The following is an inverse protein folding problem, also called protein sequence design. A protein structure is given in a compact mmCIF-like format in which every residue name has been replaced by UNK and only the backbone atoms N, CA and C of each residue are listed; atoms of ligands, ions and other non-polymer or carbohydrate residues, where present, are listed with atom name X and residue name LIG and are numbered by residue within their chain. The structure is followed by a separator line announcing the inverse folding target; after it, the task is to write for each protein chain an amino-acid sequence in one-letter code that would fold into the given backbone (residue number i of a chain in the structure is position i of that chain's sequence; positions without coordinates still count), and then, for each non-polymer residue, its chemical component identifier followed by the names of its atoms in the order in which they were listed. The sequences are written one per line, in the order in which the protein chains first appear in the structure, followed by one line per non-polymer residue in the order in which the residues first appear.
data_IF_481072610336
#
_entry.id   IF_481072610336
#
_cell.length_a   1.000
_cell.length_b   1.000
_cell.length_c   1.000
_cell.angle_alpha   90.00
_cell.angle_beta   90.00
_cell.angle_gamma   90.00
#
_symmetry.space_group_name_H-M   'P 1'
#
loop_
_entity.id
_entity.type
_entity.pdbx_description
1 polymer ?
#
# COMPACT_ATOMS: atom_id res chain seq x y z
N UNK A 1 10.75 0.87 -40.78
CA UNK A 1 11.20 1.38 -39.45
C UNK A 1 11.69 -0.05 -38.66
N UNK A 2 12.52 -0.24 -38.45
CA UNK A 2 12.97 -1.74 -38.00
C UNK A 2 11.89 -1.86 -36.37
N UNK A 3 11.21 -3.00 -36.16
CA UNK A 3 10.73 -2.93 -34.69
C UNK A 3 11.51 -2.87 -33.53
N UNK A 4 11.16 -1.84 -32.82
CA UNK A 4 11.68 -1.73 -31.60
C UNK A 4 10.99 -2.20 -30.41
N UNK A 5 11.57 -3.50 -29.84
CA UNK A 5 11.28 -4.26 -28.63
C UNK A 5 10.24 -2.76 -27.83
N UNK A 6 9.01 -2.96 -27.63
CA UNK A 6 7.97 -1.90 -27.40
C UNK A 6 8.44 -2.29 -25.50
N UNK A 7 9.02 -1.49 -25.22
CA UNK A 7 9.37 -0.93 -23.44
C UNK A 7 7.84 -1.49 -22.87
N UNK A 8 7.82 -1.84 -21.96
CA UNK A 8 6.86 -2.21 -21.30
C UNK A 8 6.59 -1.39 -19.73
N UNK A 9 5.62 -0.32 -19.90
CA UNK A 9 5.62 0.68 -18.32
C UNK A 9 4.47 -0.02 -17.57
N UNK A 10 4.38 -0.81 -16.42
CA UNK A 10 3.54 -1.16 -15.35
C UNK A 10 2.75 0.09 -14.56
N UNK A 11 1.66 0.09 -14.07
CA UNK A 11 1.62 0.68 -12.72
C UNK A 11 1.80 -0.68 -11.83
N UNK A 12 2.43 -0.84 -10.18
CA UNK A 12 2.52 -1.50 -9.10
C UNK A 12 1.75 -1.23 -8.42
N UNK A 13 0.24 -2.09 -7.78
CA UNK A 13 -0.44 -2.09 -6.83
C UNK A 13 -1.56 -2.66 -7.05
N UNK A 14 -1.99 -2.46 -5.96
CA UNK A 14 -3.15 -3.91 -5.56
C UNK A 14 -4.65 -3.28 -6.36
N UNK A 15 -4.49 -1.76 -7.07
CA UNK A 15 -5.99 -1.56 -7.86
C UNK A 15 -7.20 -0.98 -6.50
N UNK A 16 -6.82 -1.06 -5.17
CA UNK A 16 -7.70 -0.57 -3.68
C UNK A 16 -7.08 0.18 -3.12
N UNK A 17 -7.80 1.72 -3.09
CA UNK A 17 -7.01 2.73 -2.24
C UNK A 17 -7.46 1.86 -0.55
N UNK A 18 -7.15 2.78 -0.18
CA UNK A 18 -7.36 2.53 1.70
C UNK A 18 -6.78 4.31 2.12
N UNK A 19 -7.73 4.44 2.88
CA UNK A 19 -7.89 5.53 3.64
C UNK A 19 -7.18 5.65 4.94
N UNK A 20 -6.08 6.70 5.34
CA UNK A 20 -5.41 7.16 5.84
C UNK A 20 -6.28 6.20 7.94
N UNK A 21 -7.66 6.85 7.53
CA UNK A 21 -8.79 6.11 9.29
C UNK A 21 -8.40 4.81 9.26
N UNK A 22 -8.86 4.09 7.64
CA UNK A 22 -8.77 2.58 7.89
C UNK A 22 -7.10 2.16 8.43
N UNK A 23 -5.95 2.08 7.67
CA UNK A 23 -4.80 2.02 7.76
C UNK A 23 -4.79 2.24 9.63
N UNK A 24 -4.85 3.23 10.12
CA UNK A 24 -4.78 3.73 11.59
C UNK A 24 -5.52 2.47 12.47
N UNK A 25 -7.25 2.53 12.14
CA UNK A 25 -7.55 1.05 12.50
C UNK A 25 -6.99 -0.06 12.59
N UNK A 26 -6.49 -0.68 11.39
CA UNK A 26 -5.93 -2.24 11.44
C UNK A 26 -4.24 -1.75 11.64
N UNK A 27 -3.65 -0.61 12.20
CA UNK A 27 -2.31 -0.96 12.88
C UNK A 27 -2.60 -0.74 14.29
N UNK A 28 -3.78 -0.03 15.07
CA UNK A 28 -3.91 -0.37 16.61
C UNK A 28 -4.35 -1.61 16.48
N UNK A 29 -5.85 -2.42 15.37
CA UNK A 29 -5.52 -3.56 16.15
C UNK A 29 -4.85 -4.89 15.73
N UNK A 30 -3.47 -4.77 14.85
CA UNK A 30 -2.22 -5.56 15.06
C UNK A 30 -1.49 -5.09 15.89
N UNK A 31 -1.31 -3.85 16.38
CA UNK A 31 0.07 -3.59 17.29
C UNK A 31 -0.67 -3.36 18.68
N UNK A 32 -1.72 -3.47 19.09
CA UNK A 32 -2.82 -3.70 20.48
C UNK A 32 -2.47 -1.69 20.92
N UNK A 33 -1.95 -0.93 19.86
CA UNK A 33 -1.65 0.23 19.81
C UNK A 33 -2.96 1.42 19.62
N UNK A 34 -4.05 1.72 20.62
CA UNK A 34 -5.28 2.01 20.63
C UNK A 34 -5.44 3.80 20.89
N UNK A 35 -3.97 4.68 20.58
CA UNK A 35 -3.78 5.66 20.70
C UNK A 35 -5.01 6.76 19.57
N UNK A 36 -5.56 7.90 20.31
CA UNK A 36 -6.46 8.72 19.55
C UNK A 36 -5.27 9.06 18.74
N UNK A 37 -5.68 9.37 17.55
CA UNK A 37 -5.21 9.57 15.96
C UNK A 37 -5.79 11.37 15.71
N UNK A 38 -4.35 12.29 16.17
CA UNK A 38 -4.18 13.63 15.93
C UNK A 38 -4.52 13.84 14.48
N UNK A 39 -5.72 14.54 14.26
CA UNK A 39 -6.21 15.16 12.82
C UNK A 39 -5.58 16.61 12.70
N UNK A 40 -5.09 16.79 12.41
CA UNK A 40 -4.43 18.11 11.73
C UNK A 40 -4.72 18.53 10.28
N UNK A 41 -4.51 19.93 9.95
CA UNK A 41 -4.54 20.06 8.32
C UNK A 41 -3.73 19.69 7.21
N UNK A 42 -4.09 20.04 6.07
CA UNK A 42 -3.68 19.35 4.72
C UNK A 42 -2.40 20.09 4.28
N UNK A 43 -1.81 18.42 4.33
CA UNK A 43 0.09 19.22 4.01
C UNK A 43 -0.03 19.04 2.50
N UNK A 44 0.79 20.49 2.07
CA UNK A 44 0.59 20.67 1.03
C UNK A 44 1.41 20.20 0.12
N UNK A 45 0.99 20.00 -1.27
CA UNK A 45 1.25 18.95 -2.05
C UNK A 45 0.79 17.82 -1.84
N UNK A 46 -0.46 17.25 -0.77
CA UNK A 46 -0.75 15.62 -0.97
C UNK A 46 -2.02 15.83 -2.05
N UNK A 47 -2.34 15.19 -2.62
CA UNK A 47 -3.50 14.59 -3.56
C UNK A 47 -4.59 13.92 -2.51
N UNK A 48 -5.67 14.27 -2.82
CA UNK A 48 -6.76 13.73 -1.80
C UNK A 48 -6.36 11.98 -1.81
N UNK A 49 -6.50 11.50 -3.19
CA UNK A 49 -6.56 10.13 -3.60
C UNK A 49 -5.70 9.28 -4.70
N UNK A 50 -4.43 8.86 -4.38
CA UNK A 50 -3.97 7.80 -5.28
C UNK A 50 -4.22 6.57 -5.24
N UNK A 51 -4.00 5.88 -6.26
CA UNK A 51 -4.47 4.38 -6.43
C UNK A 51 -3.76 4.14 -7.81
N UNK A 52 -3.25 3.19 -7.86
CA UNK A 52 -2.82 2.14 -9.01
C UNK A 52 -3.35 1.42 -10.13
N UNK A 53 -3.64 1.97 -10.80
CA UNK A 53 -4.37 0.59 -11.87
C UNK A 53 -3.90 -0.84 -11.90
N UNK A 54 -4.18 -1.46 -11.49
CA UNK A 54 -3.33 -3.05 -11.69
C UNK A 54 -3.81 -3.61 -12.72
N UNK A 55 -4.95 -3.15 -13.92
CA UNK A 55 -5.29 -3.75 -14.82
C UNK A 55 -4.29 -4.28 -15.30
N UNK A 56 -3.44 -3.48 -16.59
CA UNK A 56 -2.27 -3.83 -17.52
C UNK A 56 -1.19 -4.60 -16.79
N UNK A 57 -1.05 -4.51 -15.88
CA UNK A 57 -0.20 -5.84 -14.94
C UNK A 57 -1.02 -7.43 -15.13
N UNK A 58 -1.87 -7.47 -14.77
CA UNK A 58 -2.79 -8.47 -14.82
C UNK A 58 -2.91 -9.10 -16.01
N UNK A 59 -3.21 -8.36 -17.46
CA UNK A 59 -3.10 -8.57 -18.62
C UNK A 59 -2.07 -9.03 -19.31
N UNK A 60 -0.85 -8.18 -18.97
CA UNK A 60 0.73 -8.65 -19.66
C UNK A 60 1.65 -9.53 -18.86
N UNK A 61 1.34 -9.45 -17.76
CA UNK A 61 2.41 -10.52 -16.89
C UNK A 61 0.88 -11.48 -15.58
N UNK A 62 -0.40 -11.66 -16.07
CA UNK A 62 -0.59 -12.39 -15.09
C UNK A 62 -0.82 -12.10 -13.57
N UNK A 63 0.02 -10.94 -13.32
CA UNK A 63 0.25 -10.58 -12.23
C UNK A 63 -0.55 -9.51 -10.84
N UNK A 64 -1.18 -10.19 -9.79
CA UNK A 64 -2.15 -8.91 -8.92
C UNK A 64 -1.17 -9.16 -7.83
N UNK A 65 -1.80 -8.11 -7.05
CA UNK A 65 -0.99 -8.18 -5.62
C UNK A 65 -2.46 -8.87 -4.63
N UNK A 66 -1.49 -10.57 -4.07
CA UNK A 66 -2.51 -11.13 -3.45
C UNK A 66 -2.37 -10.83 -1.78
N UNK A 67 -2.16 -9.72 -1.33
CA UNK A 67 -1.74 -9.36 -0.03
C UNK A 67 -2.74 -8.79 0.29
N UNK A 68 -3.60 -8.41 1.09
CA UNK A 68 -4.29 -7.84 1.91
C UNK A 68 -3.94 -6.51 3.06
N UNK A 69 -4.46 -5.73 3.03
CA UNK A 69 -4.11 -4.41 4.03
C UNK A 69 -3.42 -5.10 5.62
N UNK A 70 -4.36 -5.69 6.12
CA UNK A 70 -4.06 -6.26 7.21
C UNK A 70 -2.42 -7.52 7.18
N UNK A 71 -2.24 -8.12 6.55
CA UNK A 71 -1.70 -8.55 6.25
C UNK A 71 0.04 -7.89 6.01
N UNK A 72 -0.11 -6.96 5.81
CA UNK A 72 1.04 -5.87 5.19
C UNK A 72 1.42 -5.54 6.38
N UNK A 73 0.44 -4.93 6.71
CA UNK A 73 0.47 -4.05 8.75
C UNK A 73 1.55 -5.22 9.24
N UNK A 74 0.77 -6.22 9.94
CA UNK A 74 1.32 -7.56 10.25
C UNK A 74 2.72 -8.33 10.13
N UNK A 75 3.13 -8.08 9.07
CA UNK A 75 4.48 -8.46 8.01
C UNK A 75 5.09 -7.42 8.67
N UNK A 76 4.83 -5.97 8.46
CA UNK A 76 6.00 -4.87 9.01
C UNK A 76 5.73 -4.98 10.38
N UNK A 77 5.04 -5.07 11.41
CA UNK A 77 5.19 -4.94 12.47
C UNK A 77 5.81 -6.18 12.73
N UNK A 78 5.67 -7.50 12.58
CA UNK A 78 6.41 -8.42 12.82
C UNK A 78 7.92 -8.42 13.09
N UNK A 79 8.65 -7.80 11.44
CA UNK A 79 9.64 -6.87 11.31
C UNK A 79 10.16 -6.28 12.16
N UNK A 80 9.61 -4.67 12.39
CA UNK A 80 10.07 -3.89 13.30
C UNK A 80 9.85 -4.75 14.80
N UNK A 81 9.85 -5.23 15.39
CA UNK A 81 9.40 -6.09 16.53
C UNK A 81 10.72 -7.14 16.49
N UNK A 82 10.99 -7.57 15.38
CA UNK A 82 12.51 -8.24 15.31
C UNK A 82 13.84 -7.11 15.40
N UNK A 83 13.67 -6.14 14.96
CA UNK A 83 14.85 -4.89 15.04
C UNK A 83 14.76 -4.48 15.87
N UNK A 84 13.86 -4.44 16.61
CA UNK A 84 13.47 -3.23 18.07
C UNK A 84 13.17 -4.32 19.58
N UNK A 85 12.68 -5.98 19.38
CA UNK A 85 13.17 -6.84 20.04
C UNK A 85 14.35 -6.78 20.96
N UNK A 86 14.31 -6.00 22.33
CA UNK A 86 14.90 -7.12 23.38
C UNK A 86 14.16 -8.30 23.67
#
# INVERSE_FOLDING_TARGET
MPDRPLDLTLNIGRGEGVSVRELITVIGEVTGDHREPLVEGRRPGDAPRSVASAERAGKELGRRAGRGVREMVESAWRGWQRHHGR
#
